data_IF_209615837119
#
_entry.id   IF_209615837119
#
_cell.length_a   1.000
_cell.length_b   1.000
_cell.length_c   1.000
_cell.angle_alpha   90.00
_cell.angle_beta   90.00
_cell.angle_gamma   90.00
#
_symmetry.space_group_name_H-M   'P 1'
#
loop_
_entity.id
_entity.type
_entity.pdbx_description
1 polymer ?
#
# COMPACT_ATOMS: atom_id res chain seq x y z
N UNK A 1 -10.06 6.54 -16.42
CA UNK A 1 -10.92 6.81 -15.14
C UNK A 1 -10.22 8.14 -15.27
N UNK A 2 -10.76 9.45 -14.97
CA UNK A 2 -10.23 10.51 -15.18
C UNK A 2 -10.29 10.97 -14.04
N UNK A 3 -8.45 11.74 -13.52
CA UNK A 3 -8.00 11.36 -12.01
C UNK A 3 -8.82 12.49 -11.00
N UNK A 4 -9.90 13.24 -11.15
CA UNK A 4 -10.20 13.61 -10.52
C UNK A 4 -11.98 13.14 -9.93
N UNK A 5 -12.55 11.97 -10.56
CA UNK A 5 -13.25 11.00 -10.50
C UNK A 5 -12.80 10.19 -9.47
N UNK A 6 -11.59 9.80 -9.33
CA UNK A 6 -10.83 8.96 -8.71
C UNK A 6 -10.72 9.40 -7.41
N UNK A 7 -10.36 10.84 -7.13
CA UNK A 7 -9.62 11.51 -6.46
C UNK A 7 -11.53 11.64 -5.29
N UNK A 8 -12.59 11.96 -5.89
CA UNK A 8 -13.86 11.56 -5.81
C UNK A 8 -14.23 10.48 -4.81
N UNK A 9 -13.78 9.38 -5.85
CA UNK A 9 -14.33 8.39 -4.93
C UNK A 9 -13.63 7.99 -3.65
N UNK A 10 -12.57 8.18 -3.92
CA UNK A 10 -11.63 7.80 -2.54
C UNK A 10 -11.86 8.88 -1.39
N UNK A 11 -12.36 10.02 -1.56
CA UNK A 11 -13.00 11.37 -0.47
C UNK A 11 -14.16 10.49 -0.08
N UNK A 12 -14.74 10.07 -1.08
CA UNK A 12 -16.06 9.37 -0.48
C UNK A 12 -16.11 8.01 0.76
N UNK A 13 -15.63 7.66 0.05
CA UNK A 13 -14.95 6.28 0.47
C UNK A 13 -14.14 6.50 2.19
N UNK A 14 -13.55 7.31 2.00
CA UNK A 14 -13.00 8.36 3.32
C UNK A 14 -13.33 8.66 4.41
N UNK A 15 -14.85 9.70 3.86
CA UNK A 15 -15.78 10.41 4.30
C UNK A 15 -16.61 9.66 4.83
N UNK A 16 -17.16 9.05 3.92
CA UNK A 16 -18.50 7.39 4.12
C UNK A 16 -18.51 6.61 5.21
N UNK A 17 -19.05 5.46 5.81
CA UNK A 17 -19.07 4.17 6.02
C UNK A 17 -19.85 3.35 4.97
N UNK A 18 -19.37 3.25 3.79
CA UNK A 18 -19.99 2.38 2.81
C UNK A 18 -20.80 1.01 3.60
N UNK A 19 -21.95 0.75 2.81
CA UNK A 19 -22.74 -0.49 3.52
C UNK A 19 -21.84 -2.04 3.24
N UNK A 20 -20.85 -1.62 2.17
CA UNK A 20 -20.25 -2.65 1.98
C UNK A 20 -19.06 -2.64 1.62
N UNK A 21 -18.24 -3.39 1.48
CA UNK A 21 -16.34 -3.19 1.04
C UNK A 21 -16.48 -4.13 0.20
N UNK A 22 -15.91 -4.00 -1.06
CA UNK A 22 -15.07 -5.28 -2.03
C UNK A 22 -13.69 -4.90 -1.76
N UNK A 23 -12.76 -6.31 -2.24
CA UNK A 23 -11.88 -6.30 -2.44
C UNK A 23 -11.24 -6.11 -3.65
N UNK A 24 -10.67 -4.87 -4.14
CA UNK A 24 -10.17 -5.36 -5.61
C UNK A 24 -9.41 -6.37 -5.97
N UNK A 25 -9.59 -6.44 -7.25
CA UNK A 25 -9.02 -7.71 -8.40
C UNK A 25 -7.77 -7.78 -8.06
N UNK A 26 -6.42 -8.67 -7.61
CA UNK A 26 -5.10 -8.44 -8.41
C UNK A 26 -5.24 -8.20 -9.85
N UNK A 27 -4.52 -7.37 -10.57
CA UNK A 27 -4.54 -7.02 -11.91
C UNK A 27 -3.20 -8.22 -12.46
N UNK A 28 -2.73 -9.31 -11.77
CA UNK A 28 -1.78 -9.40 -12.38
C UNK A 28 -1.88 -11.19 -11.65
N UNK A 29 -1.45 -12.01 -11.88
CA UNK A 29 -1.00 -13.26 -11.21
C UNK A 29 -0.88 -13.69 -10.34
N UNK A 30 -0.98 -14.53 -9.05
CA UNK A 30 -0.21 -14.21 -7.62
C UNK A 30 1.35 -14.47 -7.61
N UNK A 31 1.76 -15.35 -8.96
CA UNK A 31 3.57 -15.91 -9.02
C UNK A 31 4.04 -14.14 -9.34
N UNK A 32 2.92 -13.61 -10.60
CA UNK A 32 3.93 -12.29 -11.15
C UNK A 32 4.98 -10.92 -10.32
N UNK A 33 4.69 -11.43 -8.95
CA UNK A 33 5.69 -10.72 -8.35
C UNK A 33 7.25 -11.26 -7.80
N UNK A 34 7.03 -12.26 -8.28
CA UNK A 34 8.54 -12.87 -7.54
C UNK A 34 9.74 -12.53 -8.61
N UNK A 35 11.03 -12.71 -8.06
CA UNK A 35 11.35 -12.89 -6.64
C UNK A 35 11.18 -11.71 -5.70
N UNK A 36 10.23 -10.73 -5.87
CA UNK A 36 10.01 -9.57 -4.62
C UNK A 36 9.02 -10.07 -3.92
N UNK A 37 7.79 -10.57 -3.95
CA UNK A 37 7.14 -10.94 -3.39
C UNK A 37 6.39 -12.72 -3.89
N UNK A 38 7.00 -13.94 -3.51
CA UNK A 38 6.67 -15.14 -3.58
C UNK A 38 4.78 -15.13 -3.67
N UNK A 39 4.67 -15.84 -4.60
CA UNK A 39 3.39 -16.55 -4.69
C UNK A 39 2.60 -17.20 -2.97
N UNK A 40 3.28 -17.56 -2.58
CA UNK A 40 2.94 -17.58 -1.05
C UNK A 40 2.63 -16.99 -0.64
N UNK A 41 3.48 -15.99 -0.05
CA UNK A 41 3.42 -14.34 0.82
C UNK A 41 2.04 -13.29 0.01
N UNK A 42 1.86 -13.51 -1.43
CA UNK A 42 0.70 -13.18 -2.03
C UNK A 42 -0.56 -13.42 -1.84
N UNK A 43 -0.22 -15.49 -1.73
CA UNK A 43 -2.07 -15.86 -1.45
C UNK A 43 -2.04 -15.44 0.24
N UNK A 44 -1.30 -15.76 1.04
CA UNK A 44 -1.19 -15.02 2.72
C UNK A 44 -2.32 -14.23 2.71
N UNK A 45 -1.38 -12.66 2.11
CA UNK A 45 -1.60 -11.18 2.37
C UNK A 45 -2.80 -10.98 1.71
N UNK A 46 -2.66 -11.46 0.35
CA UNK A 46 -4.36 -11.14 -0.47
C UNK A 46 -5.57 -11.98 -0.06
N UNK A 47 -5.74 -13.12 0.00
CA UNK A 47 -6.20 -13.96 0.28
C UNK A 47 -7.03 -14.58 1.55
N UNK A 48 -5.98 -13.92 2.24
CA UNK A 48 -6.62 -14.12 4.02
C UNK A 48 -6.81 -12.84 4.45
N UNK A 49 -5.68 -11.92 4.31
CA UNK A 49 -5.44 -10.51 5.09
C UNK A 49 -6.61 -9.60 4.57
N UNK A 50 -6.41 -9.40 2.96
CA UNK A 50 -6.82 -8.28 2.45
C UNK A 50 -8.45 -8.14 2.05
N UNK A 51 -8.77 -9.53 1.68
CA UNK A 51 -10.13 -10.15 1.52
C UNK A 51 -10.98 -10.09 3.28
N UNK A 52 -10.20 -10.73 3.94
CA UNK A 52 -10.07 -10.96 5.43
C UNK A 52 -11.04 -9.81 6.07
N UNK A 53 -10.00 -8.25 5.36
CA UNK A 53 -11.04 -7.07 5.84
C UNK A 53 -11.83 -6.77 5.72
N UNK A 54 -12.42 -6.59 4.45
CA UNK A 54 -13.59 -6.53 3.67
C UNK A 54 -14.68 -7.61 3.99
N UNK A 55 -14.20 -8.48 4.17
CA UNK A 55 -15.37 -10.03 4.53
C UNK A 55 -15.68 -9.55 6.34
N UNK A 56 -14.66 -9.36 7.09
CA UNK A 56 -15.10 -8.86 8.37
C UNK A 56 -15.91 -7.31 8.35
N UNK A 57 -15.82 -6.72 7.85
CA UNK A 57 -16.45 -5.28 7.72
C UNK A 57 -17.65 -5.58 7.42
N UNK A 58 -18.23 -7.07 6.16
CA UNK A 58 -19.41 -6.64 5.76
C UNK A 58 -20.07 -7.94 6.64
N UNK A 59 -19.76 -8.62 7.24
CA UNK A 59 -20.71 -9.35 8.11
C UNK A 59 -21.48 -9.26 9.37
N UNK A 60 -21.06 -7.53 9.74
CA UNK A 60 -22.15 -6.64 10.50
C UNK A 60 -22.32 -7.07 11.84
N UNK A 61 -21.06 -8.18 11.90
CA UNK A 61 -21.47 -8.53 13.89
C UNK A 61 -20.46 -7.38 14.52
N UNK A 62 -20.08 -6.17 14.47
CA UNK A 62 -19.31 -5.19 15.46
C UNK A 62 -18.37 -5.52 15.35
N UNK A 63 -18.07 -6.36 16.05
CA UNK A 63 -16.53 -7.22 16.20
C UNK A 63 -16.50 -8.58 16.12
N UNK A 64 -15.69 -8.64 15.04
CA UNK A 64 -15.49 -10.07 14.64
C UNK A 64 -14.03 -11.43 14.98
N UNK A 65 -14.46 -11.90 15.71
CA UNK A 65 -12.68 -12.01 15.98
C UNK A 65 -11.99 -11.41 16.26
N UNK A 66 -12.15 -11.39 17.97
CA UNK A 66 -11.20 -10.20 18.92
C UNK A 66 -11.85 -8.78 18.27
N UNK A 67 -10.26 -8.05 18.43
CA UNK A 67 -10.95 -6.54 19.13
C UNK A 67 -10.89 -5.46 17.78
N UNK A 68 -10.88 -5.77 16.82
CA UNK A 68 -10.92 -5.17 15.38
C UNK A 68 -12.63 -4.17 15.56
N UNK A 69 -12.10 -3.22 15.23
CA UNK A 69 -13.84 -2.50 15.46
C UNK A 69 -13.99 -2.12 13.95
N UNK A 70 -15.34 -2.38 13.76
CA UNK A 70 -15.34 -1.85 12.16
C UNK A 70 -15.12 -0.47 11.46
N UNK A 71 -14.04 0.36 11.79
CA UNK A 71 -13.17 1.38 11.07
C UNK A 71 -11.72 0.66 11.24
N UNK A 72 -11.44 -0.55 11.68
CA UNK A 72 -10.21 -0.76 11.64
C UNK A 72 -10.35 -1.75 10.39
N UNK A 73 -11.43 -2.45 10.27
CA UNK A 73 -11.47 -3.18 9.11
C UNK A 73 -11.55 -2.51 7.67
N UNK A 74 -12.41 -1.23 8.09
CA UNK A 74 -12.52 -0.59 6.50
C UNK A 74 -11.33 0.14 6.26
N UNK A 75 -10.53 0.62 7.09
CA UNK A 75 -9.12 0.99 7.23
C UNK A 75 -8.04 -0.13 6.09
N UNK A 76 -8.33 -1.36 6.85
CA UNK A 76 -7.57 -2.11 5.69
C UNK A 76 -7.84 -2.30 4.98
N UNK A 77 -9.01 -2.81 4.69
CA UNK A 77 -9.48 -2.96 3.26
C UNK A 77 -8.90 -1.69 2.31
N UNK A 78 -9.37 -0.23 2.71
CA UNK A 78 -9.00 0.60 2.11
C UNK A 78 -7.56 0.38 1.46
N UNK A 79 -6.55 0.67 2.77
CA UNK A 79 -4.92 0.18 2.46
C UNK A 79 -4.68 -0.87 1.06
N UNK A 80 -5.21 -1.98 1.80
CA UNK A 80 -4.71 -2.87 0.63
C UNK A 80 -5.50 -2.82 -0.97
N UNK A 81 -6.26 -2.27 -1.12
CA UNK A 81 -6.79 -1.64 -2.31
C UNK A 81 -5.92 -0.85 -2.81
N UNK A 82 -5.10 0.31 -2.14
CA UNK A 82 -4.28 0.98 -2.73
C UNK A 82 -3.04 0.20 -3.15
N UNK A 83 -2.82 -0.45 -1.81
CA UNK A 83 -1.49 -1.13 -2.16
C UNK A 83 -0.84 -2.59 -3.20
N UNK A 84 -1.81 -3.19 -3.24
CA UNK A 84 -1.83 -4.14 -4.56
C UNK A 84 -1.89 -3.67 -5.87
N UNK A 85 -2.96 -2.70 -6.33
CA UNK A 85 -3.13 -2.50 -7.76
C UNK A 85 -1.65 -1.44 -8.34
N UNK A 86 -1.28 -1.07 -7.02
CA UNK A 86 -0.01 0.09 -7.71
C UNK A 86 1.26 -1.40 -7.67
N UNK A 87 0.99 -2.36 -8.03
CA UNK A 87 2.45 -4.05 -7.73
C UNK A 87 2.16 -4.02 -9.37
N UNK A 88 3.63 -4.42 -9.89
CA UNK A 88 3.62 -4.88 -11.48
C UNK A 88 4.77 -6.06 -11.31
N UNK A 89 4.92 -6.94 -12.26
CA UNK A 89 6.10 -7.78 -12.61
C UNK A 89 7.54 -6.95 -12.56
N UNK A 90 7.89 -7.71 -11.61
CA UNK A 90 9.00 -6.35 -11.36
C UNK A 90 10.40 -6.29 -12.91
N UNK A 91 11.07 -4.89 -12.85
CA UNK A 91 11.66 -4.39 -13.70
C UNK A 91 13.19 -4.14 -13.05
N UNK A 92 14.27 -4.63 -13.64
CA UNK A 92 15.41 -4.38 -13.46
C UNK A 92 16.05 -2.85 -13.07
N UNK A 93 15.77 -1.76 -13.68
CA UNK A 93 15.54 -0.80 -13.71
C UNK A 93 14.60 0.19 -13.21
N UNK A 94 13.61 -0.44 -12.33
CA UNK A 94 12.05 0.58 -12.23
C UNK A 94 12.24 2.09 -11.42
N UNK A 95 12.48 2.68 -12.05
CA UNK A 95 12.19 4.52 -11.47
C UNK A 95 11.24 5.04 -11.85
N UNK A 96 10.48 5.63 -10.80
CA UNK A 96 9.75 6.67 -10.99
C UNK A 96 9.60 7.43 -12.16
N UNK A 97 8.38 8.31 -12.66
CA UNK A 97 8.39 9.18 -14.18
C UNK A 97 7.52 9.67 -14.30
N UNK A 98 7.48 10.79 -14.94
CA UNK A 98 6.39 12.08 -14.49
C UNK A 98 6.21 12.63 -13.61
N UNK A 99 4.80 13.03 -13.07
CA UNK A 99 4.80 13.90 -12.21
C UNK A 99 4.99 13.27 -10.97
N UNK A 100 4.96 12.21 -10.53
CA UNK A 100 5.97 11.43 -9.73
C UNK A 100 7.44 11.69 -9.38
N UNK A 101 8.10 11.57 -10.27
CA UNK A 101 9.09 12.09 -10.71
C UNK A 101 9.63 13.36 -10.51
N UNK A 102 9.05 13.90 -10.80
CA UNK A 102 8.88 15.61 -10.39
C UNK A 102 8.45 16.17 -9.25
N UNK A 103 7.79 15.56 -8.53
CA UNK A 103 7.48 15.46 -7.06
C UNK A 103 8.90 15.13 -6.41
N UNK A 104 9.43 13.89 -6.50
CA UNK A 104 10.29 13.37 -5.80
C UNK A 104 11.32 14.02 -5.99
N UNK A 105 11.81 14.85 -7.13
CA UNK A 105 13.05 15.73 -7.14
C UNK A 105 12.71 16.92 -6.58
N UNK A 106 11.75 17.65 -6.51
CA UNK A 106 11.43 18.50 -5.88
C UNK A 106 11.78 18.69 -4.42
N UNK A 107 11.20 17.30 -3.85
CA UNK A 107 11.44 17.81 -2.65
C UNK A 107 12.60 16.62 -2.21
N UNK A 108 13.35 15.83 -2.69
CA UNK A 108 14.23 15.09 -2.04
C UNK A 108 15.81 15.09 -3.21
N UNK A 109 15.55 15.88 -4.00
CA UNK A 109 16.31 16.43 -5.29
C UNK A 109 16.45 14.86 -6.06
N UNK A 110 16.75 13.74 -4.98
CA UNK A 110 17.11 12.89 -6.60
C UNK A 110 16.04 11.65 -5.86
N UNK A 111 15.77 10.55 -6.91
CA UNK A 111 15.33 9.51 -6.27
C UNK A 111 15.83 8.53 -5.12
N UNK A 112 17.23 8.44 -5.25
CA UNK A 112 17.58 7.70 -4.41
C UNK A 112 17.77 8.18 -2.78
N UNK A 113 18.12 9.90 -2.89
CA UNK A 113 17.63 10.60 -1.46
C UNK A 113 16.45 10.04 -0.82
N UNK A 114 15.22 10.41 -1.65
CA UNK A 114 14.37 9.62 -1.55
C UNK A 114 13.87 8.42 -1.00
N UNK A 115 14.32 7.39 -1.67
CA UNK A 115 14.66 6.51 -0.99
C UNK A 115 15.44 6.27 0.45
N UNK A 116 16.46 6.66 0.62
CA UNK A 116 16.76 6.58 1.57
C UNK A 116 15.58 7.64 3.05
N UNK A 117 15.66 8.57 2.81
CA UNK A 117 14.58 8.84 3.18
C UNK A 117 13.43 8.37 3.95
N UNK A 118 12.45 7.53 3.10
CA UNK A 118 11.52 6.73 3.24
C UNK A 118 12.26 5.03 4.16
N UNK A 119 13.11 4.86 3.71
CA UNK A 119 13.62 3.97 4.35
C UNK A 119 13.73 3.84 5.97
N UNK A 120 14.20 5.22 6.62
CA UNK A 120 14.46 5.99 7.15
C UNK A 120 13.23 6.02 8.16
N UNK A 121 12.19 6.59 7.45
CA UNK A 121 10.85 6.64 8.07
C UNK A 121 10.28 5.18 8.40
N UNK A 122 10.09 4.55 7.70
CA UNK A 122 9.76 2.81 7.69
C UNK A 122 10.09 2.30 8.96
N UNK A 123 11.49 2.25 8.91
CA UNK A 123 12.36 2.09 9.88
C UNK A 123 12.14 2.81 11.27
N UNK A 124 11.69 4.01 11.50
CA UNK A 124 11.33 4.35 12.45
C UNK A 124 9.80 4.22 13.35
N UNK A 125 8.85 3.33 12.30
CA UNK A 125 7.71 2.93 12.82
C UNK A 125 7.75 1.72 13.56
N UNK A 126 7.17 1.78 15.12
CA UNK A 126 7.15 0.58 15.77
C UNK A 126 5.97 0.05 16.10
N UNK A 127 6.34 -1.38 15.98
CA UNK A 127 5.36 -2.24 15.63
C UNK A 127 4.51 -2.23 13.74
N UNK A 128 3.04 -2.17 13.60
CA UNK A 128 2.63 -2.82 12.63
C UNK A 128 2.05 -1.23 11.87
N UNK A 129 2.30 -0.89 10.60
CA UNK A 129 2.16 0.22 9.95
C UNK A 129 2.29 0.25 8.25
N UNK A 130 2.53 1.76 7.60
CA UNK A 130 2.63 1.59 6.67
C UNK A 130 3.61 2.85 6.22
N UNK A 131 3.78 2.98 4.97
CA UNK A 131 4.98 4.23 4.72
C UNK A 131 4.33 4.54 3.35
N UNK A 132 4.20 5.77 3.49
CA UNK A 132 3.61 6.35 1.98
C UNK A 132 4.45 8.15 1.83
N UNK A 133 4.59 7.84 0.66
CA UNK A 133 4.69 9.42 -0.39
C UNK A 133 3.59 10.07 -0.51
N UNK A 134 2.99 11.18 -0.24
CA UNK A 134 1.78 11.71 -0.28
C UNK A 134 1.42 12.62 -1.35
N UNK A 135 0.61 12.77 -2.22
CA UNK A 135 0.35 13.56 -2.83
C UNK A 135 1.00 15.15 -2.67
N UNK A 136 0.94 15.56 -1.79
CA UNK A 136 1.47 16.59 -1.14
C UNK A 136 3.96 16.62 -1.01
N UNK A 137 3.99 15.57 -1.83
CA UNK A 137 5.67 15.15 -1.57
C UNK A 137 6.20 14.83 -0.06
N UNK A 138 5.24 14.75 0.69
CA UNK A 138 5.70 14.30 2.08
C UNK A 138 5.81 13.09 2.49
N UNK A 139 7.10 12.37 2.83
CA UNK A 139 7.13 11.05 3.40
C UNK A 139 6.20 11.03 4.59
N UNK A 140 5.00 10.00 4.87
CA UNK A 140 4.53 9.76 6.06
C UNK A 140 4.20 8.52 6.61
N UNK A 141 3.90 8.09 7.77
CA UNK A 141 3.69 6.72 8.54
C UNK A 141 1.94 6.53 9.31
N UNK A 142 1.60 5.56 8.50
CA UNK A 142 0.20 5.42 9.40
C UNK A 142 0.45 4.05 10.15
N UNK A 143 0.18 4.03 11.38
CA UNK A 143 0.34 3.38 12.52
C UNK A 143 -0.88 2.36 12.54
N UNK A 144 -0.97 0.88 12.39
CA UNK A 144 -1.47 0.11 12.38
C UNK A 144 -2.30 0.40 10.47
N UNK A 145 -3.90 1.00 10.72
CA UNK A 145 -4.96 1.19 9.67
C UNK A 145 -5.10 2.06 10.22
N UNK A 146 -5.78 3.07 9.36
CA UNK A 146 -6.19 4.59 8.96
C UNK A 146 -6.46 4.62 7.60
N UNK A 147 -7.52 5.20 7.35
CA UNK A 147 -7.77 5.87 5.91
C UNK A 147 -6.81 6.87 5.92
N UNK A 148 -6.13 7.29 4.30
CA UNK A 148 -5.58 8.54 3.85
C UNK A 148 -5.92 8.47 2.29
N UNK A 149 -6.01 10.10 2.12
CA UNK A 149 -6.76 10.42 0.52
C UNK A 149 -5.48 10.96 0.13
N UNK A 150 -4.84 11.35 0.62
CA UNK A 150 -3.29 11.52 0.21
C UNK A 150 -2.41 10.61 -0.27
N UNK A 151 -2.44 9.64 -0.74
CA UNK A 151 -1.62 8.27 -1.21
C UNK A 151 -1.10 8.38 -2.31
N UNK A 152 0.36 9.06 -2.36
CA UNK A 152 0.74 8.49 -4.06
C UNK A 152 1.08 7.16 -4.06
N UNK A 153 2.09 7.06 -3.46
CA UNK A 153 2.73 5.72 -3.38
C UNK A 153 2.67 5.22 -2.28
N UNK A 154 2.14 4.08 -1.90
CA UNK A 154 2.08 3.20 -0.42
C UNK A 154 3.14 1.62 -0.35
N UNK A 155 3.45 1.83 0.75
CA UNK A 155 4.35 0.30 1.20
C UNK A 155 3.77 -0.04 2.25
N UNK A 156 3.72 -1.30 2.29
CA UNK A 156 2.54 -2.19 3.50
C UNK A 156 4.49 -2.46 4.00
N UNK A 157 4.23 -1.84 5.98
CA UNK A 157 5.67 -1.99 7.17
C UNK A 157 4.88 -3.62 7.97
N UNK A 158 3.68 -3.87 7.70
CA UNK A 158 3.27 -5.32 8.58
C UNK A 158 4.51 -6.01 8.46
N UNK A 159 4.14 -7.01 9.39
CA UNK A 159 5.28 -7.92 9.57
C UNK A 159 4.72 -9.20 8.35
N UNK A 160 3.30 -9.35 8.00
CA UNK A 160 2.94 -10.27 7.52
C UNK A 160 3.21 -9.89 5.28
N UNK A 161 3.57 -8.62 5.65
CA UNK A 161 3.93 -8.22 4.23
C UNK A 161 5.31 -8.96 3.21
N UNK A 162 6.19 -8.87 4.52
CA UNK A 162 7.70 -9.07 3.93
C UNK A 162 7.93 -10.13 4.74
N UNK A 163 7.36 -11.21 6.13
CA UNK A 163 8.43 -11.87 6.68
C UNK A 163 8.22 -13.45 6.46
N UNK A 164 7.74 -13.64 5.44
CA UNK A 164 8.10 -14.64 4.55
C UNK A 164 8.95 -15.18 3.86
N UNK A 165 9.62 -14.34 3.29
CA UNK A 165 10.09 -13.84 1.98
C UNK A 165 11.77 -13.42 2.36
N UNK A 166 11.25 -12.85 3.49
CA UNK A 166 12.68 -11.49 3.93
C UNK A 166 13.02 -12.06 5.40
N UNK A 167 12.20 -13.31 6.09
CA UNK A 167 12.84 -13.28 7.32
C UNK A 167 12.25 -12.16 8.55
N UNK A 168 13.57 -12.08 9.22
CA UNK A 168 13.80 -11.05 9.56
C UNK A 168 14.64 -9.65 9.29
N UNK A 169 15.16 -10.18 7.70
CA UNK A 169 15.66 -8.81 7.00
C UNK A 169 14.70 -8.08 6.21
N UNK A 170 13.89 -7.27 7.05
CA UNK A 170 12.90 -6.26 6.04
C UNK A 170 13.77 -5.13 5.82
N UNK A 171 14.63 -4.43 5.68
CA UNK A 171 15.51 -3.63 5.18
C UNK A 171 15.74 -4.38 3.65
N UNK A 172 15.95 -5.37 3.47
CA UNK A 172 16.38 -5.98 1.72
C UNK A 172 14.47 -6.08 1.54
N UNK A 173 13.56 -6.32 2.42
CA UNK A 173 12.46 -6.04 1.29
C UNK A 173 11.76 -4.68 0.73
N UNK A 174 12.53 -3.81 1.74
CA UNK A 174 12.21 -2.07 1.55
C UNK A 174 13.21 -1.94 0.35
N UNK A 175 14.40 -2.61 0.44
CA UNK A 175 15.33 -1.91 -1.23
C UNK A 175 14.51 -2.93 -2.49
N UNK A 176 13.78 -4.21 -2.23
CA UNK A 176 13.59 -4.62 -3.05
C UNK A 176 12.08 -4.13 -3.96
N UNK A 177 11.08 -3.87 -3.05
CA UNK A 177 9.98 -2.99 -3.29
C UNK A 177 9.85 -2.21 -3.89
N UNK A 178 10.17 -1.44 -4.62
CA UNK A 178 10.67 -0.69 -5.71
C UNK A 178 10.62 -1.15 -7.13
N UNK A 179 11.17 -2.47 -7.29
CA UNK A 179 11.43 -3.50 -8.75
C UNK A 179 9.84 -3.43 -9.10
N UNK A 180 8.80 -3.89 -8.34
CA UNK A 180 7.69 -3.81 -8.43
C UNK A 180 6.35 -2.75 -8.49
N UNK A 181 7.10 -1.16 -7.87
CA UNK A 181 6.10 -0.32 -7.85
C UNK A 181 5.44 0.31 -9.90
N UNK A 182 4.13 -0.20 -9.58
CA UNK A 182 3.85 0.72 -11.06
C UNK A 182 4.00 2.10 -10.88
N UNK A 183 4.62 2.66 -11.06
CA UNK A 183 4.41 4.61 -11.66
C UNK A 183 3.78 4.70 -12.07
N UNK A 184 3.27 4.02 -13.09
CA UNK A 184 2.08 4.45 -14.13
C UNK A 184 0.48 4.82 -13.01
N UNK A 185 0.44 3.97 -12.37
CA UNK A 185 -0.79 4.27 -11.16
C UNK A 185 -0.56 5.12 -10.31
N UNK A 186 1.01 5.01 -9.54
CA UNK A 186 1.25 6.35 -8.95
C UNK A 186 0.79 7.72 -9.24
N UNK A 187 1.55 7.65 -10.64
CA UNK A 187 0.85 9.08 -11.31
C UNK A 187 -0.59 9.33 -11.76
N UNK A 188 -1.01 8.19 -11.84
CA UNK A 188 -3.20 8.69 -11.88
C UNK A 188 -3.35 9.21 -10.44
N UNK A 189 -2.41 8.59 -9.24
CA UNK A 189 -2.47 9.69 -7.82
C UNK A 189 -2.79 11.02 -8.07
N UNK A 190 -1.88 11.37 -8.57
CA UNK A 190 -1.40 13.08 -8.21
C UNK A 190 -2.52 13.83 -9.48
#
# INVERSE_FOLDING_TARGET
>A
MNSTIRQDIDLLEATTRPAKLDTTPLPYDKDTLEPVMSEASIDYHYEHLAKGYAKRYNADTGNIGGNYTKDFNRAGSFLHNKFFPQLRAPKGANRPRGAVLELIENKFKTYDDFREEFKKAAMGIQGSGWVYLSTGGDIKTIANHAVRTDICVLVDWWEHAWALDYQYDKEKYLDNIWRIINWDVCNERL
#
